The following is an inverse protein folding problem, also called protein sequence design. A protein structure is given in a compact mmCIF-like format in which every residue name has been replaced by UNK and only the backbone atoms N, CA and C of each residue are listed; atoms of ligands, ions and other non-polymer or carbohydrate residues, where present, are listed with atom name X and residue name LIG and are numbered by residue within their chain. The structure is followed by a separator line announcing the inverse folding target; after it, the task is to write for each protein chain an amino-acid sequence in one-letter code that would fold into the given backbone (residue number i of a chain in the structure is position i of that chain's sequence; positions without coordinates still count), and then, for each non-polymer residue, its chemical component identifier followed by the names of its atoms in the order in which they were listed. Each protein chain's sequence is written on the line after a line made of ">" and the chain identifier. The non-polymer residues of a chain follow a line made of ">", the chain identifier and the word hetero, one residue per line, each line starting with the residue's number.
data_IF_081942927556
#
_entry.id   IF_081942927556
#
_cell.length_a   1.000
_cell.length_b   1.000
_cell.length_c   1.000
_cell.angle_alpha   90.00
_cell.angle_beta   90.00
_cell.angle_gamma   90.00
#
_symmetry.space_group_name_H-M   'P 1'
#
loop_
_entity.id
_entity.type
_entity.pdbx_description
1 polymer ?
#
# COMPACT_ATOMS: atom_id res chain seq x y z
N UNK A 1 -11.22 -23.01 17.45
CA UNK A 1 -11.42 -23.40 16.34
C UNK A 1 -10.50 -21.92 15.63
N UNK A 2 -10.07 -22.35 14.62
CA UNK A 2 -8.90 -20.66 13.71
C UNK A 2 -9.71 -20.85 13.05
N UNK A 3 -10.55 -19.21 12.65
CA UNK A 3 -10.71 -18.32 12.05
C UNK A 3 -9.93 -18.40 10.20
N UNK A 4 -11.18 -18.88 9.17
CA UNK A 4 -10.80 -19.17 8.23
C UNK A 4 -10.18 -18.39 7.38
N UNK A 5 -9.26 -18.50 6.67
CA UNK A 5 -8.34 -16.77 6.41
C UNK A 5 -9.46 -16.47 5.27
N UNK A 6 -10.61 -16.55 4.33
CA UNK A 6 -11.35 -16.17 3.52
C UNK A 6 -12.84 -16.53 4.07
N UNK A 7 -13.90 -15.35 4.06
CA UNK A 7 -15.24 -15.70 4.02
C UNK A 7 -15.71 -15.64 2.61
N UNK A 8 -15.41 -17.00 2.26
CA UNK A 8 -16.25 -17.17 0.88
C UNK A 8 -17.39 -17.83 0.26
N UNK A 9 -17.82 -18.39 -0.51
CA UNK A 9 -19.22 -19.13 -0.33
C UNK A 9 -18.78 -20.58 0.18
N UNK A 10 -18.07 -21.33 0.18
CA UNK A 10 -18.20 -22.44 0.46
C UNK A 10 -17.90 -22.20 2.27
N UNK A 11 -17.35 -21.10 2.92
CA UNK A 11 -17.47 -20.84 4.24
C UNK A 11 -18.97 -20.98 4.80
N UNK A 12 -19.72 -20.15 4.26
CA UNK A 12 -21.40 -19.92 4.33
C UNK A 12 -21.93 -21.13 3.60
N UNK A 13 -21.26 -22.10 3.20
CA UNK A 13 -22.49 -23.18 2.55
C UNK A 13 -21.82 -24.49 4.14
N UNK A 14 -20.92 -24.41 4.15
CA UNK A 14 -20.68 -25.01 5.86
C UNK A 14 -21.46 -24.76 7.11
N UNK A 15 -21.71 -23.76 6.92
CA UNK A 15 -22.95 -23.74 8.24
C UNK A 15 -24.24 -23.49 8.25
N UNK A 16 -24.69 -24.46 6.56
CA UNK A 16 -25.88 -24.98 6.88
C UNK A 16 -26.01 -26.18 7.35
N UNK A 17 -27.33 -26.50 8.31
CA UNK A 17 -27.60 -27.83 9.22
C UNK A 17 -27.09 -29.12 8.33
N UNK A 18 -26.76 -29.47 9.06
CA UNK A 18 -27.01 -31.30 8.45
C UNK A 18 -28.25 -31.78 7.73
N UNK A 19 -29.73 -31.36 8.30
CA UNK A 19 -30.26 -32.12 7.87
C UNK A 19 -31.28 -31.20 6.65
N UNK A 20 -30.41 -29.56 6.53
CA UNK A 20 -30.55 -28.85 5.35
C UNK A 20 -29.47 -29.18 3.92
N UNK A 21 -28.71 -29.48 4.58
CA UNK A 21 -27.55 -29.84 3.52
C UNK A 21 -28.00 -31.04 3.15
N UNK A 22 -28.58 -32.07 3.67
CA UNK A 22 -28.74 -33.58 3.24
C UNK A 22 -29.53 -33.76 2.45
N UNK A 23 -30.99 -32.44 2.38
CA UNK A 23 -32.36 -32.17 1.52
C UNK A 23 -31.83 -32.02 0.11
N UNK A 24 -31.13 -31.02 0.12
CA UNK A 24 -30.45 -30.56 -1.06
C UNK A 24 -29.96 -31.39 -2.17
N UNK A 25 -30.79 -31.61 -3.68
CA UNK A 25 -30.46 -32.41 -4.60
C UNK A 25 -29.27 -31.74 -5.06
N UNK A 26 -28.36 -32.30 -6.32
CA UNK A 26 -27.17 -31.62 -7.07
C UNK A 26 -27.30 -30.89 -7.03
N UNK A 27 -28.64 -30.51 -7.95
CA UNK A 27 -28.69 -29.24 -9.00
C UNK A 27 -29.18 -28.21 -8.07
N UNK A 28 -29.71 -28.37 -6.92
CA UNK A 28 -30.25 -27.17 -5.91
C UNK A 28 -28.91 -26.90 -5.21
N UNK A 29 -27.68 -27.51 -5.01
CA UNK A 29 -27.07 -27.76 -4.40
C UNK A 29 -25.80 -26.91 -5.36
N UNK A 30 -25.97 -26.39 -6.75
CA UNK A 30 -24.93 -26.17 -7.52
C UNK A 30 -25.74 -25.10 -7.55
N UNK A 31 -26.92 -24.52 -7.20
CA UNK A 31 -27.71 -23.27 -8.09
C UNK A 31 -27.34 -22.27 -6.68
N UNK A 32 -27.38 -22.82 -5.80
CA UNK A 32 -27.59 -22.35 -4.39
C UNK A 32 -25.80 -21.79 -3.80
N UNK A 33 -25.00 -22.88 -4.52
CA UNK A 33 -23.66 -22.24 -4.65
C UNK A 33 -23.11 -21.11 -5.70
N UNK A 34 -24.08 -20.85 -6.79
CA UNK A 34 -24.08 -20.08 -7.80
C UNK A 34 -24.37 -19.28 -6.97
N UNK A 35 -25.24 -18.75 -6.50
CA UNK A 35 -26.14 -17.51 -5.88
C UNK A 35 -25.29 -17.25 -4.31
N UNK A 36 -25.03 -17.98 -4.18
CA UNK A 36 -23.67 -17.76 -2.85
C UNK A 36 -22.30 -17.43 -3.32
N UNK A 37 -21.68 -17.62 -4.77
CA UNK A 37 -20.23 -17.10 -5.44
C UNK A 37 -20.90 -15.61 -5.58
N UNK A 38 -22.22 -15.07 -6.00
CA UNK A 38 -22.93 -13.75 -6.60
C UNK A 38 -22.84 -13.13 -5.26
N UNK A 39 -23.25 -13.53 -4.06
CA UNK A 39 -23.96 -12.14 -3.03
C UNK A 39 -22.60 -12.59 -2.35
N UNK A 40 -22.02 -13.38 -1.92
CA UNK A 40 -20.79 -13.36 -0.83
C UNK A 40 -19.35 -12.15 -1.69
N UNK A 41 -19.67 -11.23 -1.29
CA UNK A 41 -18.00 -10.01 -1.58
C UNK A 41 -16.95 -11.31 -1.02
N UNK A 42 -16.42 -11.30 -1.74
CA UNK A 42 -14.88 -12.28 -1.81
C UNK A 42 -14.29 -10.99 -1.20
N UNK A 43 -13.22 -10.38 -0.17
CA UNK A 43 -12.54 -9.39 -0.10
C UNK A 43 -11.45 -9.23 -0.59
N UNK A 44 -11.75 -8.25 -1.12
CA UNK A 44 -10.41 -7.91 -2.48
C UNK A 44 -8.92 -7.88 -1.31
N UNK A 45 -8.34 -8.74 -1.97
CA UNK A 45 -6.78 -8.83 -1.82
C UNK A 45 -6.17 -7.43 -1.74
N UNK A 46 -6.13 -6.81 -0.49
CA UNK A 46 -5.11 -5.45 -0.28
C UNK A 46 -3.90 -5.62 -0.92
N UNK A 47 -3.22 -5.51 -1.64
CA UNK A 47 -1.92 -5.80 -2.53
C UNK A 47 -0.96 -5.69 -1.04
N UNK A 48 -1.01 -4.48 -0.25
CA UNK A 48 0.08 -4.19 0.20
C UNK A 48 -0.71 -2.75 1.49
N UNK A 49 -0.77 -3.29 2.82
CA UNK A 49 -0.97 -2.52 3.98
C UNK A 49 0.25 -2.01 4.63
N UNK A 50 0.27 -1.24 4.66
CA UNK A 50 1.69 -0.29 5.37
C UNK A 50 1.13 0.68 6.56
N UNK A 51 1.34 -0.12 7.53
CA UNK A 51 0.44 0.58 9.47
C UNK A 51 2.44 0.78 10.02
N UNK A 52 2.59 1.93 9.73
CA UNK A 52 3.10 2.71 10.32
C UNK A 52 3.03 3.46 11.60
N UNK A 53 3.59 2.98 12.76
CA UNK A 53 3.38 3.74 14.27
C UNK A 53 4.72 4.51 14.41
N UNK A 54 4.59 5.58 14.92
CA UNK A 54 5.89 6.78 15.31
C UNK A 54 5.92 6.42 16.61
N UNK A 55 6.54 6.27 17.30
CA UNK A 55 7.52 5.98 18.64
C UNK A 55 8.09 7.56 19.12
N UNK A 56 7.94 8.66 18.14
CA UNK A 56 8.20 9.65 18.52
C UNK A 56 6.92 10.58 18.76
N UNK A 57 5.84 9.97 18.11
CA UNK A 57 4.35 10.97 17.92
C UNK A 57 3.51 9.55 18.40
N UNK A 58 3.10 9.70 19.58
CA UNK A 58 2.48 8.54 20.26
C UNK A 58 1.09 8.57 20.34
N UNK A 59 0.57 9.80 19.69
CA UNK A 59 -0.65 10.17 18.94
C UNK A 59 -1.41 10.12 17.61
N UNK A 60 -0.45 9.98 16.84
CA UNK A 60 -0.46 9.65 15.50
C UNK A 60 -0.24 7.91 15.16
N UNK A 61 -1.07 7.67 14.15
CA UNK A 61 -0.61 6.30 13.37
C UNK A 61 -0.97 6.14 11.82
N UNK A 62 -0.01 5.93 10.61
CA UNK A 62 -0.39 6.21 9.35
C UNK A 62 -0.97 4.80 9.11
N UNK A 63 -1.59 4.52 8.13
CA UNK A 63 -2.26 3.72 7.65
C UNK A 63 -2.29 3.83 6.54
N UNK A 64 -1.75 3.46 5.38
CA UNK A 64 -1.10 3.29 3.92
C UNK A 64 -2.49 2.40 3.31
N UNK A 65 -3.06 2.07 2.81
CA UNK A 65 -3.78 0.97 2.08
C UNK A 65 -3.13 1.03 0.46
N UNK A 66 -2.39 -0.10 -0.30
CA UNK A 66 -2.04 0.28 -1.57
C UNK A 66 -2.72 -1.12 -1.97
N UNK A 67 -3.42 -0.86 -3.00
CA UNK A 67 -4.53 -2.14 -3.98
C UNK A 67 -4.82 -1.56 -5.30
N UNK A 68 -4.57 -1.90 -6.49
CA UNK A 68 -6.02 -2.14 -7.54
C UNK A 68 -6.80 -2.56 -7.06
N UNK A 69 -7.60 -1.19 -7.30
CA UNK A 69 -8.90 -1.69 -7.88
C UNK A 69 -9.50 -2.59 -9.13
N UNK A 70 -9.63 -3.74 -8.54
CA UNK A 70 -10.05 -4.39 -9.51
C UNK A 70 -11.70 -4.50 -10.29
N UNK A 71 -12.55 -3.82 -9.95
CA UNK A 71 -13.74 -3.71 -10.53
C UNK A 71 -14.05 -3.39 -11.37
N UNK A 72 -14.65 -3.79 -12.04
CA UNK A 72 -14.71 -3.91 -13.33
C UNK A 72 -16.37 -3.23 -13.80
N UNK A 73 -16.22 -2.12 -13.19
CA UNK A 73 -17.35 -1.32 -13.34
C UNK A 73 -16.73 0.05 -13.60
N UNK A 74 -17.13 0.27 -14.93
CA UNK A 74 -16.99 1.88 -15.32
C UNK A 74 -17.76 2.68 -14.26
N UNK A 75 -17.65 2.90 -13.26
CA UNK A 75 -18.13 4.10 -11.90
C UNK A 75 -17.68 5.30 -13.22
N UNK A 76 -18.84 5.41 -14.21
CA UNK A 76 -18.85 7.23 -14.55
C UNK A 76 -18.84 8.00 -13.43
N UNK A 77 -17.51 8.29 -13.04
CA UNK A 77 -17.11 9.07 -11.91
C UNK A 77 -17.53 10.47 -12.00
N UNK A 78 -18.63 10.66 -11.33
CA UNK A 78 -19.29 12.49 -11.88
C UNK A 78 -18.46 13.28 -11.90
N UNK A 79 -16.79 13.07 -11.33
CA UNK A 79 -15.56 14.13 -11.58
C UNK A 79 -14.89 13.39 -12.25
N UNK A 80 -14.46 13.34 -13.30
CA UNK A 80 -13.24 12.68 -14.43
C UNK A 80 -12.06 13.49 -13.79
N UNK A 81 -12.44 15.12 -13.89
CA UNK A 81 -11.04 15.62 -13.35
C UNK A 81 -10.78 15.58 -11.92
N UNK A 82 -11.33 14.82 -11.01
CA UNK A 82 -10.73 14.53 -9.45
C UNK A 82 -9.93 13.05 -9.54
N UNK A 83 -10.01 12.28 -10.23
CA UNK A 83 -9.72 10.62 -10.59
C UNK A 83 -8.21 10.75 -11.32
N UNK A 84 -8.43 11.77 -12.64
CA UNK A 84 -7.43 12.08 -13.45
C UNK A 84 -6.30 12.81 -12.56
N UNK A 85 -6.55 13.86 -11.82
CA UNK A 85 -5.76 14.39 -11.24
C UNK A 85 -4.67 14.07 -9.59
N UNK A 86 -5.95 13.43 -9.09
CA UNK A 86 -5.18 12.29 -8.06
C UNK A 86 -4.36 11.00 -9.04
N UNK A 87 -4.56 10.53 -9.89
CA UNK A 87 -3.87 9.69 -10.39
C UNK A 87 -2.13 9.90 -10.85
N UNK A 88 -2.42 11.29 -11.17
CA UNK A 88 -1.16 11.87 -11.98
C UNK A 88 -0.16 12.20 -10.78
N UNK A 89 -1.27 12.73 -9.63
CA UNK A 89 -0.82 13.64 -8.86
C UNK A 89 0.31 12.34 -8.13
N UNK A 90 -0.23 11.38 -7.82
CA UNK A 90 0.63 10.13 -6.91
C UNK A 90 1.38 9.62 -8.03
N UNK A 91 1.08 9.40 -8.93
CA UNK A 91 2.20 9.48 -10.04
C UNK A 91 3.80 10.03 -9.79
N UNK A 92 3.53 11.89 -10.09
CA UNK A 92 4.07 12.74 -9.79
C UNK A 92 4.90 12.81 -8.30
N UNK A 93 4.55 12.38 -7.52
CA UNK A 93 4.50 12.34 -6.29
C UNK A 93 5.81 11.09 -5.46
N UNK A 94 4.92 9.80 -6.15
CA UNK A 94 6.04 8.31 -5.96
C UNK A 94 7.37 9.08 -6.71
N UNK A 95 7.81 9.54 -8.03
CA UNK A 95 8.58 9.64 -8.69
C UNK A 95 9.40 10.69 -8.27
N UNK A 96 8.85 12.03 -7.79
CA UNK A 96 9.72 12.84 -6.94
C UNK A 96 9.94 12.31 -5.63
N UNK A 97 9.61 11.47 -4.79
CA UNK A 97 10.22 11.18 -3.57
C UNK A 97 11.47 9.96 -3.92
N UNK A 98 11.33 8.71 -4.66
CA UNK A 98 12.12 7.98 -5.70
C UNK A 98 13.32 8.69 -5.80
N UNK A 99 13.21 10.15 -6.60
CA UNK A 99 14.56 10.56 -7.40
C UNK A 99 15.35 11.27 -5.84
N UNK A 100 14.54 11.89 -4.74
CA UNK A 100 14.80 12.28 -3.97
C UNK A 100 16.11 11.59 -3.24
N UNK A 101 15.21 9.90 -2.63
CA UNK A 101 16.11 9.07 -1.85
C UNK A 101 17.34 8.79 -3.34
N UNK A 102 17.50 8.78 -4.12
CA UNK A 102 17.86 8.49 -5.17
C UNK A 102 19.29 9.44 -4.89
N UNK A 103 18.77 10.60 -5.36
CA UNK A 103 20.12 11.79 -4.69
C UNK A 103 20.49 11.71 -3.66
N UNK A 104 20.15 11.44 -2.46
CA UNK A 104 20.83 11.34 -1.13
C UNK A 104 21.53 10.19 -1.29
N UNK A 105 21.41 8.91 -1.52
CA UNK A 105 22.17 7.33 -1.13
C UNK A 105 23.19 8.00 -2.47
N UNK A 106 22.93 8.31 -3.12
CA UNK A 106 24.15 9.20 -4.56
C UNK A 106 25.21 9.59 -3.73
N UNK A 107 24.55 10.61 -2.83
CA UNK A 107 25.44 11.78 -2.27
C UNK A 107 26.33 11.03 -0.88
N UNK A 108 25.72 10.42 -0.42
CA UNK A 108 26.10 9.57 0.43
C UNK A 108 26.95 8.16 0.43
N UNK A 109 27.25 7.70 -0.70
CA UNK A 109 28.06 7.17 -1.55
C UNK A 109 28.95 7.92 -2.16
N UNK A 110 29.01 9.00 -2.49
CA UNK A 110 30.14 10.14 -2.57
C UNK A 110 30.74 10.43 -1.87
N UNK A 111 30.21 10.86 -0.41
CA UNK A 111 31.34 11.33 0.23
C UNK A 111 31.45 9.60 0.99
N UNK A 112 31.03 8.98 1.33
CA UNK A 112 32.12 7.63 1.72
C UNK A 112 33.37 7.20 0.75
N UNK A 113 33.00 7.02 -0.73
CA UNK A 113 34.39 7.11 -1.86
C UNK A 113 35.56 8.26 -1.13
N UNK A 114 34.48 9.37 -1.07
CA UNK A 114 35.75 10.88 -0.49
C UNK A 114 36.84 9.89 0.61
N UNK A 115 35.62 9.92 1.70
CA UNK A 115 36.39 9.75 3.27
C UNK A 115 37.60 8.20 2.98
N UNK A 116 37.29 7.44 2.22
CA UNK A 116 37.67 5.96 1.75
C UNK A 116 39.18 6.64 1.33
N UNK A 117 39.05 7.60 0.03
CA UNK A 117 40.27 8.01 -0.65
C UNK A 117 41.00 9.14 -0.01
N UNK A 118 40.73 9.72 1.33
CA UNK A 118 41.49 10.63 2.08
C UNK A 118 41.23 12.01 1.74
N UNK A 119 40.45 12.06 0.54
CA UNK A 119 40.14 13.71 -0.31
C UNK A 119 39.82 14.24 0.44
N UNK A 120 40.32 15.38 1.31
CA UNK A 120 40.24 16.29 1.98
C UNK A 120 39.40 17.73 1.14
N UNK A 121 38.30 17.66 0.23
CA UNK A 121 37.61 18.37 0.08
C UNK A 121 37.12 20.17 0.52
N UNK A 122 37.42 19.93 1.86
CA UNK A 122 37.84 21.42 2.46
C UNK A 122 38.59 21.10 3.58
N UNK A 123 39.35 21.29 2.73
CA UNK A 123 41.03 21.99 3.20
C UNK A 123 41.22 23.27 3.55
N UNK A 124 40.88 23.63 4.68
CA UNK A 124 40.78 24.93 5.57
C UNK A 124 39.50 25.86 5.52
N UNK A 125 38.45 24.80 5.22
CA UNK A 125 37.11 25.24 5.31
C UNK A 125 36.40 24.97 6.61
N UNK A 126 36.56 26.33 7.56
CA UNK A 126 35.63 25.94 8.67
C UNK A 126 34.37 26.99 8.71
N UNK A 127 33.52 25.69 8.94
CA UNK A 127 31.76 26.46 8.99
C UNK A 127 31.82 27.76 9.52
N UNK A 128 32.61 27.91 10.90
CA UNK A 128 32.62 28.95 11.36
C UNK A 128 33.28 30.31 11.00
N UNK A 129 34.16 30.43 10.03
CA UNK A 129 34.45 31.10 8.88
C UNK A 129 33.86 31.64 8.19
N UNK A 130 32.65 31.13 7.46
CA UNK A 130 31.78 31.38 6.73
C UNK A 130 31.00 32.35 7.40
N UNK A 131 30.27 31.66 8.77
CA UNK A 131 29.24 32.75 9.94
C UNK A 131 30.07 33.87 10.18
N UNK A 132 30.66 33.98 10.34
CA UNK A 132 31.74 35.49 10.74
C UNK A 132 31.85 36.10 9.65
N UNK A 133 31.55 35.31 7.94
CA UNK A 133 32.40 36.54 6.91
C UNK A 133 30.29 37.06 6.59
N UNK A 134 29.53 36.31 6.93
CA UNK A 134 27.82 36.66 6.65
C UNK A 134 27.42 37.63 7.25
N UNK A 135 28.36 37.88 9.06
CA UNK A 135 27.39 38.34 9.82
C UNK A 135 28.32 40.12 10.07
#
# INVERSE_FOLDING_TARGET
>A
MAKPNERDANYFYQQLSAGVEADLSREQRQEFLRVLNRAVSVPSKKLVSLQLSFWCFRHFYLVVYWGIDSRARERTSAVPIVSGLLAKGTLILSKGIFFILASLITLWVAYEIKSFLGIDLFKNFHLVDLIRSLL
#
